data_IF_196228667013
#
_entry.id   IF_196228667013
#
_cell.length_a   1.000
_cell.length_b   1.000
_cell.length_c   1.000
_cell.angle_alpha   90.00
_cell.angle_beta   90.00
_cell.angle_gamma   90.00
#
_symmetry.space_group_name_H-M   'P 1'
#
loop_
_entity.id
_entity.type
_entity.pdbx_description
1 polymer ?
#
# COMPACT_ATOMS: atom_id res chain seq x y z
N UNK A 1 1.30 32.78 -16.00
CA UNK A 1 1.38 31.45 -16.28
C UNK A 1 2.70 32.04 -16.72
N UNK A 2 3.92 30.90 -16.15
CA UNK A 2 5.10 30.36 -16.63
C UNK A 2 5.45 29.20 -16.12
N UNK A 3 5.65 29.09 -17.58
CA UNK A 3 5.96 27.31 -18.22
C UNK A 3 7.38 27.15 -17.31
N UNK A 4 7.85 26.55 -16.52
CA UNK A 4 8.91 25.89 -16.24
C UNK A 4 9.46 24.90 -16.72
N UNK A 5 10.41 25.03 -17.22
CA UNK A 5 10.98 23.73 -18.48
C UNK A 5 12.02 23.17 -17.56
N UNK A 6 11.80 21.50 -17.11
CA UNK A 6 12.73 20.82 -16.62
C UNK A 6 13.62 20.23 -17.08
N UNK A 7 14.82 20.61 -16.46
CA UNK A 7 16.39 20.09 -17.61
C UNK A 7 15.75 18.38 -17.23
N UNK A 8 15.55 17.53 -17.86
CA UNK A 8 16.37 15.79 -17.79
C UNK A 8 17.53 15.91 -16.87
N UNK A 9 17.71 14.81 -15.98
CA UNK A 9 18.97 14.67 -15.55
C UNK A 9 19.07 13.15 -15.86
N UNK A 10 20.07 12.99 -16.63
CA UNK A 10 20.87 11.35 -17.62
C UNK A 10 21.98 10.84 -16.34
N UNK A 11 21.58 10.42 -15.60
CA UNK A 11 22.30 8.66 -14.82
C UNK A 11 22.62 8.58 -15.72
N UNK A 12 24.21 8.59 -16.12
CA UNK A 12 25.05 7.44 -16.77
C UNK A 12 26.04 6.26 -16.03
N UNK A 13 25.58 5.41 -16.45
CA UNK A 13 26.11 4.00 -15.50
C UNK A 13 27.23 3.59 -16.34
N UNK A 14 28.22 3.92 -15.41
CA UNK A 14 29.97 3.81 -16.08
C UNK A 14 30.15 1.95 -16.41
N UNK A 15 30.07 1.10 -17.14
CA UNK A 15 30.87 0.03 -17.31
C UNK A 15 32.23 -0.25 -17.72
N UNK A 16 32.73 -0.93 -16.65
CA UNK A 16 34.34 -0.87 -16.65
C UNK A 16 34.65 -2.29 -17.98
N UNK A 17 35.26 -1.61 -18.54
CA UNK A 17 35.69 -2.67 -19.72
C UNK A 17 37.22 -2.28 -19.40
N UNK A 18 38.03 -3.73 -18.95
CA UNK A 18 39.89 -3.36 -18.69
C UNK A 18 40.46 -3.68 -19.80
N UNK A 19 41.10 -3.24 -20.94
CA UNK A 19 42.03 -3.13 -22.13
C UNK A 19 43.60 -2.38 -21.48
N UNK A 20 44.16 -3.74 -21.21
CA UNK A 20 45.32 -3.21 -21.52
C UNK A 20 45.96 -2.81 -22.45
N UNK A 21 47.07 -1.86 -22.88
CA UNK A 21 47.71 -1.10 -24.08
C UNK A 21 48.95 -0.28 -23.66
N UNK A 22 49.83 -0.75 -24.44
CA UNK A 22 51.50 -0.10 -24.74
C UNK A 22 51.37 1.55 -24.80
N UNK A 23 51.93 1.77 -24.45
CA UNK A 23 53.01 3.57 -23.87
C UNK A 23 53.32 3.71 -25.14
N UNK A 24 53.28 4.96 -25.61
CA UNK A 24 53.89 6.04 -26.65
C UNK A 24 53.82 7.32 -25.92
N UNK A 25 55.08 8.08 -25.49
CA UNK A 25 54.85 9.46 -24.79
C UNK A 25 54.75 10.75 -25.69
N UNK A 26 53.81 11.23 -25.71
CA UNK A 26 53.95 12.78 -26.81
C UNK A 26 53.42 13.94 -25.60
N UNK A 27 54.50 14.86 -25.72
CA UNK A 27 54.63 16.09 -25.02
C UNK A 27 53.79 17.50 -24.48
N UNK A 28 53.66 18.01 -23.66
CA UNK A 28 53.18 18.87 -23.06
C UNK A 28 51.67 19.76 -23.55
N UNK A 29 50.15 19.94 -23.56
CA UNK A 29 50.16 21.26 -24.01
C UNK A 29 49.46 22.06 -22.42
N UNK A 30 49.45 23.41 -22.63
CA UNK A 30 49.39 23.95 -21.33
C UNK A 30 48.06 24.20 -20.62
N UNK A 31 48.32 24.37 -19.13
CA UNK A 31 47.29 23.58 -18.08
C UNK A 31 46.04 25.26 -18.08
N UNK A 32 45.03 24.43 -18.71
CA UNK A 32 43.79 24.94 -18.33
C UNK A 32 43.56 24.73 -17.05
N UNK A 33 43.01 25.27 -15.75
CA UNK A 33 42.58 25.52 -14.40
C UNK A 33 41.18 24.51 -14.30
N UNK A 34 40.79 23.56 -13.87
CA UNK A 34 39.42 22.62 -13.89
C UNK A 34 39.13 22.95 -12.40
N UNK A 35 38.91 23.79 -11.56
CA UNK A 35 38.32 23.55 -10.44
C UNK A 35 37.14 24.94 -10.30
N UNK A 36 35.87 23.89 -11.16
CA UNK A 36 34.42 24.02 -10.71
C UNK A 36 34.12 22.72 -10.41
N UNK A 37 34.64 21.84 -9.53
CA UNK A 37 34.01 20.95 -8.80
C UNK A 37 32.67 21.62 -8.06
N UNK A 38 31.53 20.97 -9.10
CA UNK A 38 30.02 21.10 -8.79
C UNK A 38 29.82 20.42 -7.94
N UNK A 39 30.14 20.55 -6.58
CA UNK A 39 29.29 20.18 -5.27
C UNK A 39 28.02 19.65 -5.66
N UNK A 40 27.58 18.23 -5.76
CA UNK A 40 26.31 17.88 -5.96
C UNK A 40 25.73 17.85 -4.70
N UNK A 41 24.84 19.10 -4.33
CA UNK A 41 24.44 19.05 -2.74
C UNK A 41 23.53 17.80 -2.54
N UNK A 42 23.89 16.70 -2.12
CA UNK A 42 23.30 15.59 -1.13
C UNK A 42 22.12 16.05 -0.49
N UNK A 43 21.19 16.25 -1.40
CA UNK A 43 19.85 16.43 -0.74
C UNK A 43 19.73 15.33 0.58
N UNK A 44 19.89 15.60 1.69
CA UNK A 44 19.97 15.34 3.07
C UNK A 44 18.54 15.11 3.38
N UNK A 45 17.64 14.34 2.83
CA UNK A 45 16.28 13.87 3.34
C UNK A 45 16.79 13.24 4.92
N UNK A 46 16.12 13.73 6.14
CA UNK A 46 15.82 13.54 7.28
C UNK A 46 15.00 12.83 7.25
N UNK A 47 15.26 11.59 8.27
CA UNK A 47 14.00 10.75 8.15
C UNK A 47 13.76 11.36 9.81
N UNK A 48 11.82 11.26 9.89
CA UNK A 48 11.21 11.21 11.14
C UNK A 48 12.33 10.79 12.25
N UNK A 49 12.52 11.81 13.58
CA UNK A 49 12.84 11.00 14.77
C UNK A 49 11.90 11.02 15.94
N UNK A 50 11.85 10.48 17.12
CA UNK A 50 11.59 11.12 18.54
C UNK A 50 10.00 10.65 17.94
N UNK A 51 9.70 9.35 17.18
CA UNK A 51 8.03 9.35 17.15
C UNK A 51 7.72 8.97 19.11
N UNK A 52 6.45 9.26 18.95
CA UNK A 52 5.64 9.04 20.48
C UNK A 52 5.42 7.29 20.09
N UNK A 53 4.73 7.06 19.39
CA UNK A 53 4.09 5.54 18.77
C UNK A 53 5.40 4.81 19.10
N UNK A 54 4.95 3.20 19.39
CA UNK A 54 5.81 2.34 19.70
C UNK A 54 6.52 1.41 18.66
N UNK A 55 5.49 1.70 17.84
CA UNK A 55 5.53 0.91 16.07
C UNK A 55 4.51 1.70 15.29
N UNK A 56 5.12 1.98 13.95
CA UNK A 56 4.57 2.94 13.18
C UNK A 56 5.18 2.74 11.92
N UNK A 57 3.97 2.79 10.72
CA UNK A 57 4.04 2.54 9.48
C UNK A 57 3.60 3.85 8.68
N UNK A 58 4.49 4.46 7.46
CA UNK A 58 3.94 5.38 6.67
C UNK A 58 4.06 4.52 5.36
N UNK A 59 2.55 3.82 4.52
CA UNK A 59 2.58 3.48 3.46
C UNK A 59 2.44 4.13 1.73
N UNK A 60 2.82 3.74 0.77
CA UNK A 60 2.36 4.58 -0.21
C UNK A 60 1.02 3.32 -0.41
N UNK A 61 -0.10 3.80 -0.60
CA UNK A 61 -1.12 3.04 -0.65
C UNK A 61 -1.48 2.84 -2.25
N UNK A 62 -0.72 3.09 -3.20
CA UNK A 62 -1.08 2.72 -4.55
C UNK A 62 -0.14 1.24 -4.90
N UNK A 63 1.07 1.62 -3.89
CA UNK A 63 2.05 0.33 -4.51
C UNK A 63 2.41 -0.35 -3.19
N UNK A 64 1.61 -0.20 -2.11
CA UNK A 64 2.04 -0.93 -0.49
C UNK A 64 3.44 -1.11 -0.38
N UNK A 65 3.86 -0.40 -0.92
CA UNK A 65 5.03 -0.12 -0.33
C UNK A 65 5.27 0.93 1.10
N UNK A 66 6.25 0.48 1.98
CA UNK A 66 6.30 0.97 3.28
C UNK A 66 7.85 2.35 2.68
N UNK A 67 7.22 3.50 3.00
CA UNK A 67 8.14 4.50 3.33
C UNK A 67 8.23 5.33 4.50
N UNK A 68 7.97 4.76 5.55
CA UNK A 68 9.16 4.76 6.70
C UNK A 68 8.63 3.75 7.45
N UNK A 69 9.50 2.73 8.38
CA UNK A 69 9.12 1.80 9.52
C UNK A 69 9.24 1.79 11.16
N UNK A 70 9.15 2.05 11.90
CA UNK A 70 9.32 1.81 13.35
C UNK A 70 9.13 0.72 14.27
N UNK A 71 9.16 -0.50 14.55
CA UNK A 71 8.96 -1.57 14.59
C UNK A 71 7.63 -1.93 13.86
N UNK A 72 7.82 -1.79 12.76
CA UNK A 72 6.40 -1.70 11.55
C UNK A 72 5.68 -3.01 11.76
N UNK A 73 6.38 -4.26 11.91
CA UNK A 73 6.15 -5.61 11.92
C UNK A 73 5.89 -6.44 12.85
N UNK A 74 5.62 -5.49 14.30
CA UNK A 74 5.87 -6.25 15.80
C UNK A 74 4.22 -5.87 15.94
N UNK A 75 3.66 -7.35 16.39
CA UNK A 75 2.18 -7.11 16.74
C UNK A 75 2.02 -7.02 17.73
N UNK A 76 1.25 -6.30 17.99
CA UNK A 76 0.82 -5.30 18.92
C UNK A 76 -0.97 -5.21 19.36
N UNK A 77 -1.30 -4.73 20.31
CA UNK A 77 -3.24 -4.56 20.58
C UNK A 77 -3.23 -3.21 19.81
N UNK A 78 -4.46 -3.48 19.22
CA UNK A 78 -5.02 -2.11 18.31
C UNK A 78 -5.45 -1.37 18.28
N UNK A 79 -6.72 -2.07 19.71
CA UNK A 79 -7.72 -1.40 20.09
C UNK A 79 -9.39 -1.09 19.21
N UNK A 80 -9.69 -0.53 19.11
CA UNK A 80 -10.34 -0.05 17.70
C UNK A 80 -10.56 0.43 16.43
N UNK A 81 -9.12 0.32 16.17
CA UNK A 81 -8.39 0.27 14.79
C UNK A 81 -8.71 -0.75 13.99
N UNK A 82 -9.39 -2.00 15.27
CA UNK A 82 -10.46 -3.18 14.64
C UNK A 82 -11.32 -3.02 13.59
N UNK A 83 -11.90 -1.62 13.98
CA UNK A 83 -13.25 -1.37 13.25
C UNK A 83 -12.83 -0.79 12.04
N UNK A 84 -12.10 -0.61 11.16
CA UNK A 84 -11.73 -0.70 9.67
C UNK A 84 -12.01 -1.88 8.93
N UNK A 85 -11.51 -3.36 9.98
CA UNK A 85 -11.71 -4.60 9.32
C UNK A 85 -13.26 -4.82 9.70
N UNK A 86 -13.67 -4.95 10.77
CA UNK A 86 -15.31 -4.74 10.87
C UNK A 86 -16.18 -4.53 10.23
N UNK A 87 -15.63 -2.85 9.77
CA UNK A 87 -17.00 -1.98 8.57
C UNK A 87 -16.32 -2.73 7.06
N UNK A 88 -15.46 -2.86 6.58
CA UNK A 88 -14.90 -3.78 5.44
C UNK A 88 -15.44 -4.93 5.15
N UNK A 89 -15.31 -5.76 6.41
CA UNK A 89 -15.86 -7.34 6.24
C UNK A 89 -17.94 -6.88 6.28
N UNK A 90 -18.30 -6.46 7.14
CA UNK A 90 -19.41 -5.89 6.92
C UNK A 90 -20.29 -5.03 5.43
N UNK A 91 -19.87 -4.16 4.95
CA UNK A 91 -19.61 -4.04 3.53
C UNK A 91 -19.77 -4.74 2.30
N UNK A 92 -18.98 -5.36 2.92
CA UNK A 92 -18.89 -6.78 1.38
C UNK A 92 -19.41 -8.01 1.65
N UNK A 93 -20.10 -8.37 2.76
CA UNK A 93 -21.27 -9.58 3.16
C UNK A 93 -22.61 -9.14 3.43
N UNK A 94 -22.93 -7.81 3.67
CA UNK A 94 -24.43 -7.58 3.97
C UNK A 94 -24.79 -6.37 3.01
N UNK A 95 -26.24 -6.33 2.92
CA UNK A 95 -26.88 -5.43 2.81
C UNK A 95 -27.51 -4.29 4.01
N UNK A 96 -26.80 -3.04 3.61
CA UNK A 96 -26.51 -1.90 4.62
C UNK A 96 -28.07 -1.29 5.10
N UNK A 97 -29.31 -2.08 4.38
CA UNK A 97 -30.35 -1.90 4.54
C UNK A 97 -31.38 -2.92 5.29
N UNK A 98 -30.11 -4.36 5.60
CA UNK A 98 -30.89 -4.72 6.31
C UNK A 98 -31.34 -4.45 7.71
N UNK A 99 -32.16 -4.77 8.34
CA UNK A 99 -32.95 -4.68 9.85
C UNK A 99 -31.62 -5.53 11.11
N UNK A 100 -31.02 -4.69 11.82
CA UNK A 100 -30.10 -5.56 13.02
C UNK A 100 -30.83 -5.33 14.38
N UNK A 101 -31.02 -7.00 14.67
CA UNK A 101 -31.55 -6.67 16.06
C UNK A 101 -30.61 -6.76 17.19
N UNK A 102 -30.59 -6.18 18.14
CA UNK A 102 -29.80 -6.27 19.53
C UNK A 102 -30.14 -7.27 20.43
N UNK A 103 -28.27 -8.44 20.50
CA UNK A 103 -28.90 -9.27 21.29
C UNK A 103 -28.62 -8.91 23.20
N UNK A 104 -28.86 -9.30 23.55
CA UNK A 104 -28.69 -9.53 24.78
C UNK A 104 -27.09 -8.98 25.24
N UNK A 105 -26.09 -9.78 24.22
CA UNK A 105 -24.52 -9.61 24.53
C UNK A 105 -24.07 -8.48 24.13
N UNK A 106 -24.99 -7.99 22.42
CA UNK A 106 -24.57 -6.67 22.29
C UNK A 106 -24.81 -5.96 23.38
N UNK A 107 -25.91 -5.25 23.86
CA UNK A 107 -26.43 -4.61 24.82
C UNK A 107 -25.93 -4.47 26.11
N UNK A 108 -25.33 -5.89 26.30
CA UNK A 108 -24.42 -5.99 27.65
C UNK A 108 -22.35 -5.41 27.15
N UNK A 109 -22.28 -4.84 25.93
CA UNK A 109 -20.68 -4.51 25.74
C UNK A 109 -20.41 -3.27 26.96
N UNK A 110 -19.13 -3.13 27.13
CA UNK A 110 -18.63 -2.52 27.66
C UNK A 110 -18.48 -1.18 27.44
N UNK A 111 -18.36 0.07 27.76
CA UNK A 111 -18.32 1.97 27.15
C UNK A 111 -17.06 1.90 25.68
N UNK A 112 -17.10 2.17 25.05
CA UNK A 112 -17.97 3.23 24.58
C UNK A 112 -19.32 2.70 24.00
N UNK A 113 -20.90 3.03 24.17
CA UNK A 113 -21.76 2.22 23.56
C UNK A 113 -22.59 3.16 22.82
N UNK A 114 -23.54 2.97 21.97
CA UNK A 114 -24.82 3.25 21.35
C UNK A 114 -25.85 2.84 22.88
N UNK A 115 -25.52 2.50 23.25
CA UNK A 115 -26.84 2.05 24.28
C UNK A 115 -28.01 1.53 23.71
N UNK A 116 -27.70 1.10 23.00
CA UNK A 116 -29.40 -0.12 22.21
C UNK A 116 -29.45 -1.16 23.48
N UNK A 117 -30.60 -0.98 23.69
CA UNK A 117 -31.92 -2.19 24.46
C UNK A 117 -31.55 -3.53 23.42
N UNK A 118 -31.68 -4.54 24.89
CA UNK A 118 -31.92 -5.58 23.91
C UNK A 118 -33.19 -5.72 22.99
N UNK A 119 -33.56 -6.28 22.07
CA UNK A 119 -34.38 -6.38 21.80
C UNK A 119 -34.66 -5.31 20.38
N UNK A 120 -33.63 -3.77 20.49
CA UNK A 120 -34.24 -2.67 19.55
C UNK A 120 -33.73 -2.79 18.35
N UNK A 121 -33.99 -2.47 16.97
CA UNK A 121 -33.58 -2.53 16.07
C UNK A 121 -33.41 -1.48 15.17
N UNK A 122 -32.57 -1.50 14.35
CA UNK A 122 -31.56 -0.30 13.29
C UNK A 122 -31.47 -0.55 12.37
N UNK A 123 -31.15 0.00 11.46
CA UNK A 123 -31.12 -0.25 10.07
C UNK A 123 -28.95 -0.38 10.19
N UNK A 124 -28.22 -1.87 9.46
CA UNK A 124 -27.67 -1.89 9.56
C UNK A 124 -26.20 -0.57 8.88
N UNK A 125 -26.77 0.17 8.11
CA UNK A 125 -26.46 1.35 7.93
C UNK A 125 -25.95 2.24 8.65
N UNK A 126 -27.20 2.70 9.95
CA UNK A 126 -27.26 3.63 11.34
C UNK A 126 -25.74 3.16 12.11
N UNK A 127 -25.59 1.30 12.29
CA UNK A 127 -25.11 0.93 12.48
C UNK A 127 -23.64 1.09 12.71
N UNK A 128 -23.61 1.24 11.39
CA UNK A 128 -22.22 1.58 10.45
C UNK A 128 -21.61 3.05 10.66
N UNK A 129 -22.24 3.99 10.99
CA UNK A 129 -22.03 5.30 11.26
C UNK A 129 -21.64 5.42 12.88
N UNK A 130 -22.92 4.64 13.30
CA UNK A 130 -21.95 4.63 15.20
C UNK A 130 -20.80 3.80 15.12
N UNK A 131 -20.38 2.80 14.36
CA UNK A 131 -19.53 1.53 14.58
C UNK A 131 -17.93 3.05 14.33
N UNK A 132 -18.09 3.88 12.84
CA UNK A 132 -17.08 4.43 12.92
C UNK A 132 -17.14 5.93 13.46
N UNK A 133 -18.14 6.68 13.42
CA UNK A 133 -18.00 7.67 13.83
C UNK A 133 -17.68 8.29 15.79
N UNK A 134 -18.57 7.19 16.24
CA UNK A 134 -18.30 7.31 17.92
C UNK A 134 -17.29 6.00 18.42
N UNK A 135 -17.15 4.77 17.68
CA UNK A 135 -16.86 4.06 18.32
C UNK A 135 -17.61 3.13 18.98
N UNK A 136 -18.89 3.00 18.98
CA UNK A 136 -19.09 2.41 19.85
C UNK A 136 -19.60 0.75 20.05
N UNK A 137 -18.83 0.07 20.96
CA UNK A 137 -18.60 -1.41 21.00
C UNK A 137 -19.99 -2.55 21.20
N UNK A 138 -21.10 -2.05 21.30
CA UNK A 138 -22.15 -2.72 21.03
C UNK A 138 -22.65 -2.65 19.76
N UNK A 139 -22.84 -1.28 18.31
CA UNK A 139 -23.34 -1.64 17.61
C UNK A 139 -21.95 -2.58 16.74
N UNK A 140 -20.58 -2.88 17.28
CA UNK A 140 -19.78 -3.61 16.44
C UNK A 140 -20.14 -5.02 16.58
N UNK A 141 -20.70 -5.40 17.77
CA UNK A 141 -21.19 -7.07 18.30
C UNK A 141 -22.32 -6.94 17.52
N UNK A 142 -23.37 -6.05 17.51
CA UNK A 142 -24.79 -5.99 16.57
C UNK A 142 -24.44 -6.32 15.60
N UNK A 143 -23.37 -5.73 14.93
CA UNK A 143 -22.93 -5.69 13.29
C UNK A 143 -22.59 -7.44 13.18
N UNK A 144 -21.74 -7.75 14.06
CA UNK A 144 -20.89 -9.02 13.65
C UNK A 144 -21.94 -10.13 14.37
N UNK A 145 -22.63 -10.35 15.15
CA UNK A 145 -24.13 -11.00 15.34
C UNK A 145 -25.08 -11.36 14.08
N UNK A 146 -25.12 -10.29 13.16
CA UNK A 146 -26.09 -10.04 12.41
C UNK A 146 -25.33 -10.38 11.22
N UNK A 147 -24.75 -10.19 10.96
CA UNK A 147 -23.51 -10.69 9.51
C UNK A 147 -23.22 -12.12 9.67
N UNK A 148 -22.52 -12.68 10.52
CA UNK A 148 -22.09 -13.79 10.35
C UNK A 148 -23.04 -14.44 11.35
N UNK A 149 -23.47 -14.48 12.49
CA UNK A 149 -24.62 -15.18 13.42
C UNK A 149 -23.90 -15.18 14.43
N UNK A 150 -22.74 -14.97 14.84
CA UNK A 150 -21.81 -14.96 16.23
C UNK A 150 -20.71 -13.78 15.61
N UNK A 151 -20.30 -13.70 17.01
CA UNK A 151 -18.90 -12.78 17.02
C UNK A 151 -17.80 -14.08 16.38
N UNK A 152 -17.74 -15.00 17.27
CA UNK A 152 -16.83 -15.98 17.10
C UNK A 152 -16.63 -15.99 15.05
N UNK A 153 -17.82 -16.10 14.54
CA UNK A 153 -17.88 -16.19 13.13
C UNK A 153 -17.48 -15.37 12.34
N UNK A 154 -18.06 -13.90 12.38
CA UNK A 154 -17.43 -12.57 12.02
C UNK A 154 -15.67 -12.49 12.74
N UNK A 155 -15.33 -13.11 13.42
CA UNK A 155 -13.70 -12.77 13.86
C UNK A 155 -13.06 -14.12 12.69
N UNK A 156 -14.01 -14.97 12.24
CA UNK A 156 -13.26 -15.52 11.22
C UNK A 156 -12.94 -14.98 9.81
N UNK A 157 -14.42 -14.44 9.17
CA UNK A 157 -13.78 -13.79 8.54
C UNK A 157 -13.12 -12.49 8.38
N UNK A 158 -13.36 -11.66 9.55
CA UNK A 158 -11.73 -10.85 9.62
C UNK A 158 -10.97 -11.08 9.42
N UNK A 159 -10.39 -12.47 9.95
CA UNK A 159 -9.32 -13.60 9.93
C UNK A 159 -8.73 -14.03 8.32
N UNK A 160 -9.82 -14.59 7.83
CA UNK A 160 -9.73 -15.22 6.06
C UNK A 160 -9.42 -13.36 5.39
N UNK A 161 -9.84 -12.47 5.49
CA UNK A 161 -9.86 -11.36 4.73
C UNK A 161 -8.48 -10.68 5.27
N UNK A 162 -7.95 -10.56 6.59
CA UNK A 162 -6.50 -10.51 6.89
C UNK A 162 -5.67 -11.53 5.80
N UNK A 163 -5.58 -12.55 6.01
CA UNK A 163 -5.06 -13.36 5.30
C UNK A 163 -5.08 -13.28 3.51
N UNK A 164 -6.46 -12.98 3.03
CA UNK A 164 -6.44 -12.46 1.64
C UNK A 164 -5.03 -11.49 1.34
N UNK A 165 -5.21 -10.08 2.05
CA UNK A 165 -4.40 -8.99 2.26
C UNK A 165 -2.69 -9.52 2.78
N UNK A 166 -2.39 -10.37 2.85
CA UNK A 166 -1.40 -10.75 3.38
C UNK A 166 -1.15 -10.36 4.37
N UNK A 167 -1.76 -9.87 5.26
CA UNK A 167 -1.99 -9.56 6.96
C UNK A 167 -1.36 -10.97 7.65
N UNK A 168 0.02 -11.21 7.94
CA UNK A 168 0.06 -12.36 7.99
C UNK A 168 0.21 -12.79 9.76
N UNK A 169 0.67 -11.00 10.45
CA UNK A 169 0.71 -11.02 11.87
C UNK A 169 -0.42 -10.60 12.45
N UNK A 170 -1.83 -10.49 11.91
CA UNK A 170 -2.97 -10.08 11.93
C UNK A 170 -3.37 -11.11 12.75
N UNK A 171 -4.62 -10.76 13.66
CA UNK A 171 -5.33 -11.90 14.45
C UNK A 171 -6.58 -10.94 15.10
N UNK A 172 -7.72 -11.06 14.90
CA UNK A 172 -8.86 -10.92 15.35
C UNK A 172 -9.57 -11.65 16.18
N UNK A 173 -10.16 -11.48 17.30
CA UNK A 173 -10.72 -12.15 17.86
C UNK A 173 -11.95 -11.74 18.32
N UNK A 174 -12.20 -9.79 18.53
CA UNK A 174 -13.47 -9.01 18.73
C UNK A 174 -13.74 -8.26 17.43
N UNK A 175 -14.83 -7.89 17.03
CA UNK A 175 -14.99 -6.79 16.13
C UNK A 175 -14.92 -5.62 16.64
N UNK A 176 -14.87 -5.58 17.92
CA UNK A 176 -14.98 -4.17 18.37
C UNK A 176 -13.52 -3.34 18.98
N UNK A 177 -12.40 -5.00 18.85
CA UNK A 177 -11.07 -4.19 19.02
C UNK A 177 -10.69 -4.14 20.79
N UNK A 178 -11.85 -4.21 21.53
CA UNK A 178 -11.73 -4.65 22.92
C UNK A 178 -10.21 -6.25 23.15
N UNK A 179 -9.26 -6.05 24.17
CA UNK A 179 -8.43 -7.23 24.34
C UNK A 179 -8.93 -7.92 24.86
N UNK A 180 -8.35 -9.21 23.90
CA UNK A 180 -8.68 -10.84 24.14
C UNK A 180 -7.43 -11.77 23.94
N UNK A 181 -7.39 -12.82 24.41
CA UNK A 181 -6.65 -13.77 23.97
C UNK A 181 -7.37 -15.65 24.58
N UNK A 182 -7.05 -16.10 23.12
CA UNK A 182 -7.67 -17.38 22.94
C UNK A 182 -6.09 -18.07 23.24
N UNK A 183 -5.99 -19.55 22.69
CA UNK A 183 -5.30 -20.51 22.50
C UNK A 183 -4.32 -20.19 21.35
N UNK A 184 -4.70 -19.41 20.38
CA UNK A 184 -4.20 -19.29 18.79
C UNK A 184 -3.23 -17.73 18.99
N UNK A 185 -3.27 -17.42 20.51
CA UNK A 185 -2.74 -15.95 20.81
C UNK A 185 -3.89 -14.71 20.68
N UNK A 186 -2.95 -13.52 21.16
CA UNK A 186 -4.01 -12.01 21.42
C UNK A 186 -4.45 -11.69 20.29
N UNK A 187 -5.30 -10.46 20.39
CA UNK A 187 -5.84 -9.86 19.54
C UNK A 187 -5.24 -9.00 19.51
N UNK A 188 -5.01 -8.91 17.54
CA UNK A 188 -3.66 -7.92 17.31
C UNK A 188 -3.47 -7.56 15.93
N UNK A 189 -2.58 -6.70 15.65
CA UNK A 189 -2.19 -6.70 14.66
C UNK A 189 -0.43 -6.04 14.31
N UNK A 190 -0.13 -6.06 13.26
CA UNK A 190 1.28 -4.92 13.10
C UNK A 190 0.78 -3.51 12.57
N UNK A 191 2.09 -2.84 12.54
CA UNK A 191 1.52 -1.55 12.03
C UNK A 191 1.38 -1.50 10.22
N UNK A 192 2.55 -2.14 9.80
CA UNK A 192 2.60 -2.55 8.43
C UNK A 192 1.05 -3.41 7.81
N UNK A 193 0.73 -4.40 8.55
CA UNK A 193 -1.03 -5.00 8.18
C UNK A 193 -2.23 -4.22 8.44
N UNK A 194 -2.02 -3.11 9.40
CA UNK A 194 -2.83 -2.08 9.93
C UNK A 194 -3.34 -0.86 8.62
N UNK A 195 -2.02 -0.63 8.01
CA UNK A 195 -2.11 0.32 7.03
C UNK A 195 -2.20 -0.82 5.67
N UNK A 196 -1.86 -2.24 5.67
CA UNK A 196 -2.30 -2.49 4.58
C UNK A 196 -3.90 -2.49 4.10
N UNK A 197 -4.40 -3.02 5.25
CA UNK A 197 -6.02 -3.14 5.49
C UNK A 197 -6.39 -1.93 5.02
N UNK A 198 -5.95 -0.45 5.57
CA UNK A 198 -6.62 0.71 5.64
C UNK A 198 -6.58 0.73 3.73
N UNK A 199 -5.35 0.62 3.40
CA UNK A 199 -4.84 0.76 1.77
C UNK A 199 -5.72 0.10 0.74
N UNK A 200 -6.19 -1.23 1.07
CA UNK A 200 -6.61 -2.44 0.76
C UNK A 200 -8.89 -0.94 0.76
N UNK A 201 -8.60 -1.13 1.91
CA UNK A 201 -10.50 -0.12 1.87
C UNK A 201 -10.57 0.94 1.27
N UNK A 202 -10.08 2.02 0.97
CA UNK A 202 -9.58 3.06 0.10
C UNK A 202 -9.29 2.95 -1.01
N UNK A 203 -8.63 1.79 -1.48
CA UNK A 203 -8.53 1.77 -2.93
C UNK A 203 -8.78 0.76 -3.92
N UNK A 204 -9.29 -0.66 -2.93
CA UNK A 204 -8.92 -1.95 -3.79
C UNK A 204 -10.64 -2.27 -3.68
N UNK A 205 -10.83 -2.11 -2.47
CA UNK A 205 -12.64 -2.79 -2.00
C UNK A 205 -13.59 -2.70 -3.01
N UNK A 206 -14.46 -3.45 -3.44
CA UNK A 206 -15.48 -3.05 -4.20
C UNK A 206 -16.56 -2.04 -3.47
N UNK A 207 -16.06 -1.64 -2.32
CA UNK A 207 -17.16 -0.90 -1.27
C UNK A 207 -16.41 0.15 -0.79
N UNK A 208 -15.28 0.70 -1.69
CA UNK A 208 -14.32 2.07 -0.93
C UNK A 208 -15.10 3.26 -1.12
N UNK A 209 -16.06 3.39 -1.82
CA UNK A 209 -16.72 4.70 -1.80
C UNK A 209 -17.60 4.45 -0.73
N UNK A 210 -18.32 3.52 -0.80
CA UNK A 210 -19.16 3.62 0.59
C UNK A 210 -18.55 3.32 2.14
N UNK A 211 -17.45 2.72 2.24
CA UNK A 211 -16.43 2.86 3.31
C UNK A 211 -15.79 4.62 3.30
N UNK A 212 -15.42 5.29 2.11
CA UNK A 212 -15.08 6.47 2.25
C UNK A 212 -15.89 7.63 2.90
N UNK A 213 -17.43 7.35 2.47
CA UNK A 213 -18.63 8.10 2.93
C UNK A 213 -19.07 7.90 4.25
N UNK A 214 -18.80 6.93 5.13
CA UNK A 214 -18.91 6.18 6.46
C UNK A 214 -17.90 7.68 7.21
N UNK A 215 -16.82 7.29 7.39
CA UNK A 215 -15.59 7.49 7.38
C UNK A 215 -15.26 9.25 7.13
N UNK A 216 -15.69 9.55 6.27
CA UNK A 216 -15.56 11.21 6.07
C UNK A 216 -16.51 12.02 6.58
N UNK A 217 -17.75 11.15 7.02
CA UNK A 217 -18.65 11.81 7.20
C UNK A 217 -18.77 12.32 9.03
N UNK A 218 -19.46 14.11 8.88
CA UNK A 218 -18.83 14.63 9.80
C UNK A 218 -19.58 14.68 11.75
N UNK A 219 -20.94 14.20 11.09
CA UNK A 219 -22.20 14.20 12.10
C UNK A 219 -23.50 13.10 11.23
N UNK A 220 -23.74 12.24 12.16
CA UNK A 220 -24.60 11.53 11.53
C UNK A 220 -25.61 11.53 12.47
N UNK A 221 -27.13 11.53 12.35
CA UNK A 221 -28.33 11.19 13.19
C UNK A 221 -29.15 10.51 13.05
N UNK A 222 -30.11 9.25 13.08
CA UNK A 222 -30.63 8.26 12.89
C UNK A 222 -31.67 7.79 14.08
N UNK A 223 -32.29 7.15 13.86
CA UNK A 223 -33.49 6.46 15.06
C UNK A 223 -33.63 5.21 14.97
N UNK A 224 -33.87 4.61 15.75
CA UNK A 224 -34.04 3.60 16.14
C UNK A 224 -35.33 3.38 14.93
N UNK A 225 -35.77 1.63 14.41
CA UNK A 225 -36.72 1.20 13.37
C UNK A 225 -38.43 1.72 13.94
N UNK A 226 -38.60 1.66 15.30
CA UNK A 226 -39.80 2.03 15.91
C UNK A 226 -39.79 3.37 15.75
N UNK A 227 -38.72 4.34 15.65
CA UNK A 227 -39.14 5.83 15.58
C UNK A 227 -39.08 6.43 17.18
N UNK A 228 -38.70 5.59 18.16
CA UNK A 228 -39.38 6.13 19.46
C UNK A 228 -37.89 6.46 20.16
N UNK A 229 -36.60 6.46 19.55
CA UNK A 229 -35.53 7.04 20.50
C UNK A 229 -34.42 7.32 19.41
N UNK A 230 -34.14 8.70 18.75
CA UNK A 230 -33.23 9.34 18.12
C UNK A 230 -31.46 9.79 18.84
N UNK A 231 -30.51 9.12 17.77
CA UNK A 231 -28.75 9.09 18.14
C UNK A 231 -28.46 10.00 17.38
N UNK A 232 -27.54 10.73 17.34
CA UNK A 232 -26.46 11.67 17.19
C UNK A 232 -24.97 11.34 17.61
N UNK A 233 -24.08 10.97 16.04
CA UNK A 233 -23.02 10.16 16.08
C UNK A 233 -22.10 11.54 15.46
N UNK A 234 -20.70 12.18 16.32
CA UNK A 234 -19.61 12.88 15.52
C UNK A 234 -18.35 12.26 15.08
N UNK A 235 -17.66 12.55 14.03
CA UNK A 235 -16.71 12.24 13.60
C UNK A 235 -15.20 12.17 14.75
N UNK A 236 -14.63 11.18 15.40
CA UNK A 236 -13.99 11.70 16.41
C UNK A 236 -12.51 11.86 15.54
N UNK A 237 -12.20 11.46 14.36
CA UNK A 237 -11.03 11.33 13.45
C UNK A 237 -11.12 13.53 13.03
N UNK A 238 -10.12 13.39 14.17
CA UNK A 238 -9.66 14.79 14.14
C UNK A 238 -8.79 15.12 12.79
N UNK A 239 -7.92 14.43 12.01
CA UNK A 239 -7.47 14.21 10.95
C UNK A 239 -8.03 14.71 9.86
N UNK A 240 -9.07 14.57 9.81
CA UNK A 240 -10.17 15.10 8.78
C UNK A 240 -9.99 16.67 8.20
N UNK A 241 -9.63 17.23 9.81
CA UNK A 241 -9.85 18.79 9.60
C UNK A 241 -8.34 19.37 9.78
N UNK A 242 -7.12 18.43 9.92
CA UNK A 242 -6.00 18.89 10.55
C UNK A 242 -4.71 18.89 9.21
N UNK A 243 -5.24 18.35 8.45
CA UNK A 243 -4.51 18.21 6.91
C UNK A 243 -5.21 18.01 6.15
N UNK A 244 -4.73 18.99 4.89
CA UNK A 244 -5.51 19.04 3.83
C UNK A 244 -5.25 17.43 2.97
N UNK A 245 -6.60 17.38 2.31
CA UNK A 245 -6.18 15.70 1.78
C UNK A 245 -6.77 14.44 2.17
N UNK A 246 -6.78 14.68 3.69
CA UNK A 246 -7.28 13.79 4.61
C UNK A 246 -8.44 13.51 4.22
N UNK A 247 -8.39 11.57 4.14
CA UNK A 247 -9.93 11.18 3.32
C UNK A 247 -10.37 10.06 4.10
N UNK A 248 -9.59 9.60 5.14
CA UNK A 248 -10.43 8.30 6.08
C UNK A 248 -9.28 8.48 7.41
N UNK A 249 -10.08 8.08 8.23
CA UNK A 249 -9.45 7.19 9.68
C UNK A 249 -9.55 6.64 10.87
N UNK A 250 -9.58 6.01 11.95
CA UNK A 250 -9.74 5.52 12.87
C UNK A 250 -8.72 5.52 13.88
N UNK A 251 -9.34 6.05 15.48
CA UNK A 251 -8.85 6.41 16.63
C UNK A 251 -9.05 4.94 17.43
N UNK A 252 -8.03 4.48 18.04
CA UNK A 252 -8.15 3.27 19.40
C UNK A 252 -7.55 3.53 20.70
N UNK A 253 -8.04 3.12 21.65
CA UNK A 253 -7.34 3.15 22.82
C UNK A 253 -8.19 2.09 23.85
N UNK A 254 -7.44 1.13 24.67
CA UNK A 254 -7.68 0.21 25.28
C UNK A 254 -6.38 0.68 26.21
N UNK A 255 -6.31 0.16 27.81
CA UNK A 255 -5.41 -0.10 28.76
C UNK A 255 -3.79 -0.20 28.11
N UNK A 256 -4.58 -1.66 27.70
CA UNK A 256 -2.99 -2.33 27.18
C UNK A 256 -2.50 -1.90 25.77
N UNK A 257 -3.32 -1.38 24.95
CA UNK A 257 -3.09 -0.72 23.74
C UNK A 257 -2.48 0.62 23.20
N UNK A 258 -2.57 1.59 24.17
CA UNK A 258 -2.21 2.51 24.68
C UNK A 258 -3.48 3.14 23.44
N UNK A 259 -2.89 4.94 23.24
CA UNK A 259 -3.66 5.19 21.85
C UNK A 259 -3.01 4.85 20.84
N UNK A 260 -4.12 4.50 19.77
CA UNK A 260 -3.76 3.62 18.38
C UNK A 260 -4.46 4.61 17.08
N UNK A 261 -3.84 5.18 16.06
CA UNK A 261 -4.61 5.54 15.22
C UNK A 261 -4.09 4.83 14.00
N UNK A 262 -5.07 4.45 12.86
CA UNK A 262 -4.58 4.72 11.12
C UNK A 262 -5.46 5.61 10.44
N UNK A 263 -4.71 6.24 9.64
CA UNK A 263 -5.39 7.24 8.64
C UNK A 263 -4.94 7.25 7.28
N UNK A 264 -4.99 8.26 6.54
CA UNK A 264 -5.44 8.04 5.05
C UNK A 264 -5.23 9.56 4.12
N UNK A 265 -4.35 9.95 3.87
CA UNK A 265 -4.63 11.11 3.10
C UNK A 265 -3.88 11.11 1.54
N UNK A 266 -4.69 11.66 0.25
CA UNK A 266 -4.66 11.89 -1.15
C UNK A 266 -4.40 13.37 -1.27
N UNK A 267 -2.99 13.38 -2.13
CA UNK A 267 -2.64 14.76 -1.96
C UNK A 267 -1.90 14.86 -3.25
N UNK A 268 -1.93 15.01 -4.50
CA UNK A 268 -1.15 15.57 -5.92
C UNK A 268 -0.90 14.26 -6.04
N UNK A 269 -2.04 13.62 -6.36
CA UNK A 269 -2.32 11.84 -7.10
C UNK A 269 -1.20 11.48 -6.38
N UNK A 270 -1.00 11.22 -5.19
CA UNK A 270 -0.47 10.33 -4.36
C UNK A 270 -1.27 10.24 -2.82
N UNK A 271 -1.41 8.77 -2.71
CA UNK A 271 -2.06 8.25 -1.03
C UNK A 271 -1.20 7.79 -0.64
N UNK A 272 -1.20 8.13 0.78
CA UNK A 272 -0.32 8.19 1.86
C UNK A 272 -1.41 7.46 2.63
N UNK A 273 -1.10 6.38 3.48
CA UNK A 273 -1.92 5.81 4.52
C UNK A 273 -0.54 5.60 5.96
N UNK A 274 -1.01 6.01 7.17
CA UNK A 274 0.08 5.97 8.77
C UNK A 274 -0.86 5.25 9.28
N UNK A 275 -0.03 4.01 10.22
CA UNK A 275 -0.56 3.60 11.03
C UNK A 275 0.19 3.88 12.18
N UNK A 276 -0.52 4.11 13.65
CA UNK A 276 -0.03 4.27 14.90
C UNK A 276 -0.06 3.21 15.89
N UNK A 277 0.64 2.49 16.77
CA UNK A 277 0.68 1.20 17.38
C UNK A 277 1.52 1.82 19.00
N UNK A 278 0.62 1.98 20.00
CA UNK A 278 0.94 2.39 20.81
C UNK A 278 1.38 3.84 21.49
N UNK A 279 1.07 4.44 20.33
CA UNK A 279 1.11 6.31 20.93
C UNK A 279 0.92 6.97 21.92
N UNK A 280 1.51 6.47 23.11
CA UNK A 280 1.18 6.98 24.93
C UNK A 280 0.18 6.74 25.36
N UNK A 281 -0.24 6.51 26.64
CA UNK A 281 -1.29 6.54 27.44
C UNK A 281 -1.95 7.72 27.94
N UNK A 282 -2.99 7.25 28.50
CA UNK A 282 -3.18 9.04 29.48
C UNK A 282 -2.57 10.22 29.71
N UNK A 283 -3.29 11.26 29.80
CA UNK A 283 -2.60 12.33 29.31
C UNK A 283 -2.02 13.06 28.11
N UNK A 284 -1.57 11.87 27.22
CA UNK A 284 -1.18 12.26 26.14
C UNK A 284 -1.66 11.53 24.77
N UNK A 285 -3.07 12.03 24.63
CA UNK A 285 -3.71 11.68 23.60
C UNK A 285 -3.70 12.54 22.05
N UNK A 286 -3.00 13.44 22.33
CA UNK A 286 -2.89 14.20 21.56
C UNK A 286 -1.04 13.25 20.72
N UNK A 287 -0.50 12.89 20.91
CA UNK A 287 1.00 11.95 20.55
C UNK A 287 0.67 11.80 19.20
N UNK A 288 -0.86 10.86 19.22
CA UNK A 288 -1.07 10.05 17.33
C UNK A 288 -1.07 11.29 16.70
N UNK A 289 -1.45 12.49 16.59
CA UNK A 289 -2.08 13.52 16.11
C UNK A 289 -0.51 13.86 15.73
N UNK A 290 0.67 14.45 16.21
CA UNK A 290 2.08 15.01 16.54
C UNK A 290 2.68 13.76 15.33
N UNK A 291 2.68 12.77 15.69
CA UNK A 291 3.13 11.92 14.61
C UNK A 291 2.74 11.47 13.35
N UNK A 292 1.33 11.21 13.09
CA UNK A 292 0.76 11.22 12.01
C UNK A 292 1.29 12.91 11.29
N UNK A 293 0.75 13.68 12.01
CA UNK A 293 1.31 14.78 10.96
C UNK A 293 2.40 14.61 10.25
N UNK A 294 3.97 14.16 11.24
CA UNK A 294 5.21 14.20 10.93
C UNK A 294 5.40 13.27 9.83
N UNK A 295 4.64 12.21 10.11
CA UNK A 295 4.43 10.91 9.37
C UNK A 295 4.33 11.63 7.57
N UNK A 296 3.24 11.79 8.10
CA UNK A 296 2.81 12.58 6.31
C UNK A 296 3.18 13.59 6.07
N UNK A 297 3.67 14.64 6.51
CA UNK A 297 4.32 15.54 5.91
C UNK A 297 5.73 14.99 5.35
N UNK A 298 6.69 14.04 6.10
CA UNK A 298 7.58 13.36 5.47
C UNK A 298 7.56 12.73 4.41
N UNK A 299 6.30 12.44 4.05
CA UNK A 299 5.90 11.11 2.88
C UNK A 299 5.93 12.44 1.89
N UNK A 300 4.91 13.83 1.93
CA UNK A 300 4.69 14.67 1.37
C UNK A 300 5.87 15.51 0.27
N UNK A 301 7.05 15.50 1.54
CA UNK A 301 8.06 16.62 1.04
C UNK A 301 9.19 15.69 0.39
N UNK A 302 9.29 14.38 0.76
CA UNK A 302 10.33 13.72 0.26
C UNK A 302 10.35 12.74 -0.56
N UNK A 303 8.84 12.41 -1.21
CA UNK A 303 8.34 11.24 -2.14
C UNK A 303 8.39 11.70 -3.36
N UNK A 304 8.20 11.40 -4.26
CA UNK A 304 7.48 11.84 -5.86
C UNK A 304 6.89 10.55 -6.20
N UNK A 305 5.98 10.39 -7.40
CA UNK A 305 5.46 9.52 -8.23
C UNK A 305 6.13 9.31 -9.30
N UNK A 306 6.64 8.07 -9.67
CA UNK A 306 6.76 7.69 -10.75
C UNK A 306 6.67 6.67 -11.17
N UNK A 307 6.42 6.92 -12.80
CA UNK A 307 5.53 5.55 -13.63
C UNK A 307 6.84 4.98 -14.28
N UNK A 308 6.69 3.77 -13.63
CA UNK A 308 7.55 2.68 -14.02
C UNK A 308 7.70 2.43 -15.59
N UNK A 309 6.32 2.61 -16.37
CA UNK A 309 6.44 1.99 -17.39
C UNK A 309 7.15 3.44 -18.31
N UNK A 310 7.02 4.51 -17.98
CA UNK A 310 7.72 5.84 -18.65
C UNK A 310 9.06 6.14 -18.19
N UNK A 311 9.75 4.97 -18.09
CA UNK A 311 11.05 5.23 -17.66
C UNK A 311 12.03 4.57 -18.74
N UNK A 312 13.15 4.94 -19.07
CA UNK A 312 14.14 4.64 -19.98
C UNK A 312 14.49 3.33 -19.78
N UNK A 313 14.46 2.38 -20.47
CA UNK A 313 15.29 0.38 -20.15
C UNK A 313 15.96 0.55 -21.27
N UNK A 314 17.03 -0.28 -20.85
CA UNK A 314 18.15 -0.40 -21.15
C UNK A 314 17.67 -1.05 -22.87
N UNK A 315 18.68 -0.24 -23.73
CA UNK A 315 18.49 -0.46 -25.21
C UNK A 315 18.31 -2.00 -25.65
N UNK A 316 19.27 -2.33 -24.67
CA UNK A 316 19.45 -4.34 -25.12
C UNK A 316 17.99 -4.90 -24.50
N UNK A 317 17.02 -4.93 -23.66
CA UNK A 317 16.15 -5.14 -23.60
C UNK A 317 15.12 -5.44 -25.22
N UNK A 318 15.20 -4.49 -26.21
CA UNK A 318 14.61 -4.19 -27.33
C UNK A 318 15.33 -4.38 -28.22
N UNK A 319 16.33 -4.80 -28.19
CA UNK A 319 17.25 -5.57 -29.47
C UNK A 319 16.78 -6.30 -29.94
N UNK A 320 16.87 -6.95 -31.50
CA UNK A 320 16.09 -8.24 -32.07
C UNK A 320 17.50 -8.97 -31.65
N UNK A 321 16.63 -10.50 -31.39
CA UNK A 321 17.09 -12.24 -31.17
C UNK A 321 17.42 -12.22 -32.34
N UNK A 322 18.46 -13.15 -32.36
CA UNK A 322 19.31 -14.15 -33.38
C UNK A 322 18.50 -15.82 -33.19
N UNK A 323 18.13 -15.51 -34.44
CA UNK A 323 17.16 -17.41 -34.65
C UNK A 323 18.33 -18.34 -35.62
N UNK A 324 19.25 -18.69 -35.00
CA UNK A 324 19.56 -19.91 -36.16
C UNK A 324 18.84 -20.81 -36.81
N UNK A 325 19.45 -21.59 -37.75
CA UNK A 325 18.61 -23.37 -38.15
C UNK A 325 17.23 -22.36 -38.84
N UNK A 326 16.94 -20.84 -38.96
CA UNK A 326 15.57 -20.53 -39.60
C UNK A 326 16.00 -20.75 -41.02
N UNK A 327 14.12 -20.72 -41.63
CA UNK A 327 13.76 -20.75 -43.37
C UNK A 327 14.30 -19.53 -43.46
N UNK A 328 14.87 -18.77 -44.27
CA UNK A 328 15.27 -17.72 -45.08
C UNK A 328 15.16 -17.72 -46.30
N UNK A 329 14.87 -16.89 -47.12
CA UNK A 329 14.94 -16.74 -48.83
C UNK A 329 16.52 -16.06 -49.07
N UNK A 330 17.44 -15.99 -48.57
CA UNK A 330 18.64 -15.48 -48.86
C UNK A 330 19.46 -16.58 -48.17
N UNK A 331 19.26 -17.56 -47.67
CA UNK A 331 19.69 -18.89 -47.15
C UNK A 331 20.95 -18.93 -46.08
N UNK A 332 20.70 -17.78 -45.90
CA UNK A 332 21.80 -17.37 -44.48
C UNK A 332 21.35 -18.12 -43.20
N UNK A 333 20.30 -19.13 -43.36
CA UNK A 333 19.98 -19.48 -42.11
C UNK A 333 19.69 -18.81 -40.52
N UNK A 334 20.30 -17.78 -41.00
CA UNK A 334 19.92 -16.57 -39.54
C UNK A 334 18.68 -15.96 -39.53
N UNK A 335 18.08 -15.32 -38.43
CA UNK A 335 16.70 -14.76 -38.72
C UNK A 335 17.02 -13.40 -37.59
N UNK A 336 16.90 -12.03 -37.70
CA UNK A 336 16.72 -11.33 -36.38
C UNK A 336 15.17 -11.78 -36.22
N UNK A 337 14.51 -11.73 -34.80
CA UNK A 337 13.42 -11.62 -34.52
C UNK A 337 13.34 -10.64 -33.71
N UNK A 338 12.21 -9.29 -33.77
CA UNK A 338 11.47 -8.58 -32.61
C UNK A 338 11.41 -8.97 -31.23
N UNK A 339 12.05 -8.41 -30.63
CA UNK A 339 11.77 -8.68 -28.55
C UNK A 339 10.94 -7.43 -28.46
N UNK A 340 10.03 -8.02 -27.71
CA UNK A 340 9.01 -6.94 -26.73
C UNK A 340 8.78 -7.33 -25.61
N UNK A 341 8.23 -6.32 -24.71
CA UNK A 341 7.94 -6.40 -23.73
C UNK A 341 6.61 -7.03 -23.41
N UNK A 342 6.25 -7.90 -22.08
CA UNK A 342 5.03 -8.37 -21.87
C UNK A 342 4.69 -8.33 -20.43
N UNK A 343 4.50 -7.22 -19.56
CA UNK A 343 3.85 -7.16 -18.11
C UNK A 343 2.66 -8.42 -18.31
N UNK A 344 2.66 -9.07 -17.25
CA UNK A 344 1.70 -9.75 -16.44
C UNK A 344 1.00 -8.70 -15.51
N UNK A 345 -0.33 -9.50 -15.89
CA UNK A 345 -1.79 -8.79 -14.76
C UNK A 345 -1.14 -8.73 -13.66
N UNK A 346 -1.59 -7.27 -12.88
CA UNK A 346 -1.33 -6.37 -11.78
C UNK A 346 0.00 -6.43 -11.17
N UNK A 347 0.66 -5.79 -11.75
CA UNK A 347 2.24 -5.15 -11.57
C UNK A 347 2.06 -3.96 -11.35
N UNK A 348 2.40 -3.54 -10.53
CA UNK A 348 2.95 -2.26 -9.89
C UNK A 348 3.52 -1.39 -10.55
N UNK A 349 2.83 -0.14 -11.55
CA UNK A 349 2.57 0.84 -12.72
C UNK A 349 3.39 2.09 -11.91
N UNK A 350 2.69 2.81 -10.84
CA UNK A 350 2.89 3.30 -9.89
C UNK A 350 3.96 3.33 -8.79
N UNK A 351 5.11 4.16 -8.68
CA UNK A 351 5.46 3.85 -7.46
C UNK A 351 6.36 5.39 -6.28
N UNK A 352 5.67 5.15 -5.21
CA UNK A 352 6.28 6.88 -4.69
C UNK A 352 7.93 6.28 -4.30
N UNK A 353 8.91 7.09 -5.38
CA UNK A 353 10.40 6.81 -4.69
C UNK A 353 11.11 8.46 -3.73
N UNK A 354 11.74 8.06 -3.21
CA UNK A 354 12.56 9.31 -2.33
C UNK A 354 13.07 9.79 -3.18
N UNK A 355 13.25 11.30 -2.87
CA UNK A 355 13.95 12.15 -4.14
C UNK A 355 15.65 11.60 -4.14
N UNK A 356 16.63 10.75 -3.33
CA UNK A 356 17.45 10.53 -3.52
C UNK A 356 17.45 9.02 -4.24
N UNK A 357 16.55 7.91 -4.06
CA UNK A 357 16.30 7.01 -4.95
C UNK A 357 15.75 6.74 -6.24
N UNK A 358 16.85 5.68 -6.97
CA UNK A 358 16.73 5.54 -8.49
C UNK A 358 15.82 3.90 -8.73
N UNK A 359 15.69 3.73 -9.74
CA UNK A 359 15.29 2.52 -9.65
C UNK A 359 16.47 1.74 -10.77
N UNK A 360 17.47 0.91 -11.11
CA UNK A 360 17.88 -0.01 -11.28
C UNK A 360 17.61 -1.37 -12.29
N UNK A 361 17.76 -1.56 -13.30
CA UNK A 361 17.41 -2.60 -14.04
C UNK A 361 18.31 -3.76 -13.93
N UNK A 362 17.87 -4.81 -13.92
CA UNK A 362 18.52 -6.13 -14.24
C UNK A 362 18.15 -6.91 -15.26
N UNK A 363 18.77 -7.06 -16.35
CA UNK A 363 18.39 -8.00 -17.57
C UNK A 363 18.80 -8.66 -17.28
N UNK A 364 18.29 -10.17 -17.62
CA UNK A 364 18.68 -11.52 -18.11
C UNK A 364 17.94 -11.86 -19.21
N UNK A 365 18.60 -12.03 -20.63
CA UNK A 365 18.62 -12.35 -22.10
C UNK A 365 19.20 -13.19 -22.45
N UNK A 366 18.60 -14.16 -22.98
CA UNK A 366 18.88 -15.21 -23.77
C UNK A 366 19.67 -14.67 -25.14
N UNK A 367 21.21 -14.87 -25.60
CA UNK A 367 21.58 -14.21 -26.81
C UNK A 367 21.35 -14.82 -28.24
N UNK A 368 20.76 -15.91 -28.27
CA UNK A 368 20.48 -16.74 -29.46
C UNK A 368 19.81 -17.63 -29.34
N UNK A 369 18.47 -17.62 -30.18
CA UNK A 369 18.06 -19.43 -29.52
C UNK A 369 17.73 -19.78 -31.66
N UNK A 370 17.43 -21.25 -31.67
CA UNK A 370 17.43 -22.42 -32.66
C UNK A 370 16.08 -22.30 -33.11
N UNK A 371 15.97 -22.37 -34.44
CA UNK A 371 14.32 -22.53 -34.76
C UNK A 371 14.09 -24.14 -34.88
N UNK A 372 12.53 -24.43 -34.76
CA UNK A 372 11.71 -22.83 -34.10
C UNK A 372 11.38 -22.95 -33.33
N UNK A 373 10.97 -21.82 -33.40
CA UNK A 373 10.32 -20.68 -32.38
C UNK A 373 9.26 -20.16 -32.92
N UNK A 374 8.32 -20.09 -31.57
CA UNK A 374 6.78 -19.36 -31.98
C UNK A 374 7.00 -18.14 -31.04
N UNK A 375 6.34 -16.87 -31.99
CA UNK A 375 5.89 -16.11 -31.28
C UNK A 375 5.29 -15.93 -29.68
N UNK A 376 5.81 -14.63 -29.37
CA UNK A 376 5.07 -15.18 -27.35
C UNK A 376 6.38 -15.99 -26.82
N UNK A 377 7.52 -16.80 -27.43
CA UNK A 377 8.17 -17.32 -26.67
C UNK A 377 8.97 -16.38 -25.81
N UNK A 378 9.04 -16.81 -24.42
CA UNK A 378 10.21 -15.71 -23.23
C UNK A 378 11.44 -16.05 -23.47
N UNK A 379 12.30 -15.12 -23.93
CA UNK A 379 13.66 -14.90 -24.29
C UNK A 379 14.93 -14.55 -23.06
N UNK A 380 13.98 -13.55 -22.32
CA UNK A 380 14.46 -13.72 -21.15
C UNK A 380 13.17 -12.14 -20.18
N UNK A 381 13.94 -11.81 -18.86
CA UNK A 381 13.39 -10.48 -18.17
C UNK A 381 13.88 -10.02 -17.86
N UNK A 382 13.29 -8.65 -17.78
CA UNK A 382 13.71 -6.78 -17.51
C UNK A 382 12.78 -7.00 -15.96
N UNK A 383 13.94 -6.73 -14.87
CA UNK A 383 13.72 -6.61 -13.67
C UNK A 383 14.08 -5.07 -13.41
N UNK A 384 13.08 -4.66 -12.31
CA UNK A 384 13.15 -2.78 -11.55
C UNK A 384 13.44 -3.02 -10.19
N UNK A 385 14.65 -2.72 -10.06
CA UNK A 385 14.71 -2.97 -8.65
C UNK A 385 14.90 -1.40 -7.78
N UNK A 386 14.71 -1.61 -6.63
CA UNK A 386 14.61 -0.39 -5.59
C UNK A 386 14.97 -1.02 -4.61
N UNK A 387 16.62 -0.66 -4.23
CA UNK A 387 17.16 -0.62 -3.01
C UNK A 387 16.91 -2.31 -2.71
N UNK A 388 17.52 -3.16 -3.84
CA UNK A 388 17.76 -4.16 -3.87
C UNK A 388 16.83 -4.96 -3.80
N UNK A 389 15.39 -4.55 -3.96
CA UNK A 389 14.46 -5.89 -4.31
C UNK A 389 13.42 -5.18 -5.54
N UNK A 390 12.88 -6.45 -6.39
CA UNK A 390 12.67 -6.44 -7.31
C UNK A 390 10.80 -5.72 -7.36
N UNK A 391 10.55 -4.85 -7.65
CA UNK A 391 9.74 -4.19 -7.82
C UNK A 391 8.59 -4.57 -8.56
N UNK A 392 9.11 -4.53 -10.00
CA UNK A 392 8.29 -5.19 -11.02
C UNK A 392 9.51 -6.08 -12.12
N UNK A 393 8.99 -6.92 -12.69
CA UNK A 393 9.36 -7.96 -13.64
C UNK A 393 8.33 -7.78 -15.22
N UNK A 394 9.46 -8.02 -15.82
CA UNK A 394 8.33 -7.83 -17.43
C UNK A 394 9.24 -9.01 -17.91
N UNK A 395 8.77 -9.97 -19.02
CA UNK A 395 8.91 -11.03 -19.93
C UNK A 395 9.01 -10.16 -21.03
N UNK A 396 10.41 -10.63 -21.58
CA UNK A 396 10.89 -10.13 -23.16
C UNK A 396 10.58 -11.42 -23.25
N UNK A 397 9.67 -11.12 -24.46
CA UNK A 397 8.75 -12.72 -25.59
C UNK A 397 9.32 -12.22 -27.36
N UNK A 398 9.17 -12.91 -28.19
CA UNK A 398 9.32 -12.84 -29.53
C UNK A 398 8.42 -12.57 -29.77
N UNK A 399 8.15 -11.51 -30.82
CA UNK A 399 7.08 -11.05 -31.85
C UNK A 399 6.49 -11.83 -32.35
N UNK A 400 7.18 -12.35 -33.21
CA UNK A 400 6.90 -13.25 -34.23
C UNK A 400 7.47 -15.13 -34.35
N UNK A 401 7.26 -15.99 -34.99
CA UNK A 401 7.42 -17.44 -35.00
C UNK A 401 8.75 -17.50 -36.03
N UNK A 402 9.77 -18.10 -36.23
CA UNK A 402 10.37 -18.03 -36.85
C UNK A 402 10.32 -19.86 -37.21
N UNK A 403 9.98 -20.90 -38.18
CA UNK A 403 10.19 -21.63 -38.95
C UNK A 403 11.50 -21.92 -39.16
N UNK A 404 12.54 -23.53 -38.75
CA UNK A 404 13.38 -24.29 -39.53
C UNK A 404 13.37 -24.51 -40.52
N UNK A 405 14.35 -24.13 -40.80
CA UNK A 405 14.89 -24.89 -42.59
C UNK A 405 14.99 -26.37 -42.49
N UNK A 406 13.64 -26.92 -43.62
CA UNK A 406 13.51 -28.27 -44.03
C UNK A 406 14.64 -28.67 -44.91
N UNK A 407 15.36 -29.74 -44.44
CA UNK A 407 16.82 -30.16 -45.40
C UNK A 407 15.52 -31.58 -45.97
N UNK A 408 14.76 -31.51 -46.43
CA UNK A 408 14.39 -32.27 -47.40
C UNK A 408 14.24 -32.49 -49.16
#
# INVERSE_FOLDING_TARGET
MKKRRWKKMIALSLLFIFFSSNHIPAEPLPQDNPDETQEENEIEIEEPKNLYALSACLMDADSGRILFGKEEDVRRANASTTKIMTLIVTLEHADLNNVVTFSDYAASQPDVQLNGASGEQFLLKDLCFSLMLESHNDSAVAIAEHVAGSVEAFAGLMNEKAAELGCMDTYFITPNGLDKEDENGFHGTTAADLARIMSYCINESPMKETFLEITQTPSYSFSNIEGTRNYSCNNHNRFLTMMDGAISGKTGFTGNAGYCYVGALRRDDRTYVVALLGCGWPNNKNYKWADTKQLMQYGIDSFEKVNLLELEIPKEAECPLEISGAKTEDYSRIKMTEVQNRTEEKQIENILLRKDESIEFKLERKQRLEAPVEAGTTVGTLKYILNGQVVREEKLVLKDSVTAWDYR
#
